data_IF_541808774140
#
_entry.id   IF_541808774140
#
_cell.length_a   1.000
_cell.length_b   1.000
_cell.length_c   1.000
_cell.angle_alpha   90.00
_cell.angle_beta   90.00
_cell.angle_gamma   90.00
#
_symmetry.space_group_name_H-M   'P 1'
#
loop_
_entity.id
_entity.type
_entity.pdbx_description
1 polymer ?
#
# COMPACT_ATOMS: atom_id res chain seq x y z
N UNK A 1 -5.14 -22.22 -9.45
CA UNK A 1 -4.57 -21.83 -10.30
C UNK A 1 -5.38 -20.11 -10.95
N UNK A 2 -7.16 -20.37 -10.72
CA UNK A 2 -7.63 -19.76 -10.20
C UNK A 2 -7.86 -18.20 -9.51
N UNK A 3 -7.49 -18.19 -8.45
CA UNK A 3 -6.55 -17.48 -7.53
C UNK A 3 -6.05 -16.39 -7.97
N UNK A 4 -4.88 -16.09 -8.94
CA UNK A 4 -4.14 -15.08 -9.39
C UNK A 4 -4.51 -14.44 -10.92
N UNK A 5 -5.70 -14.76 -11.75
CA UNK A 5 -6.19 -14.25 -12.77
C UNK A 5 -7.05 -13.50 -12.83
N UNK A 6 -7.86 -12.96 -11.93
CA UNK A 6 -8.85 -11.96 -11.47
C UNK A 6 -7.96 -10.51 -11.07
N UNK A 7 -6.96 -10.65 -10.21
CA UNK A 7 -6.75 -9.91 -8.89
C UNK A 7 -6.10 -8.38 -9.53
N UNK A 8 -4.71 -8.41 -10.63
CA UNK A 8 -4.31 -7.21 -10.89
C UNK A 8 -5.97 -6.58 -11.54
N UNK A 9 -7.07 -7.15 -12.34
CA UNK A 9 -8.23 -6.37 -12.39
C UNK A 9 -9.00 -5.87 -11.01
N UNK A 10 -9.60 -6.36 -10.03
CA UNK A 10 -9.72 -5.90 -8.85
C UNK A 10 -8.85 -4.78 -8.57
N UNK A 11 -7.40 -4.70 -8.96
CA UNK A 11 -6.83 -3.58 -8.10
C UNK A 11 -7.01 -2.34 -9.33
N UNK A 12 -7.28 -2.46 -10.48
CA UNK A 12 -7.71 -1.65 -11.53
C UNK A 12 -9.06 -1.04 -11.06
N UNK A 13 -10.12 -1.92 -10.90
CA UNK A 13 -10.88 -1.55 -10.25
C UNK A 13 -11.26 -0.56 -9.06
N UNK A 14 -10.60 -1.18 -8.37
CA UNK A 14 -10.11 -0.26 -6.91
C UNK A 14 -9.75 1.27 -7.43
N UNK A 15 -8.82 1.28 -8.51
CA UNK A 15 -7.68 2.49 -9.31
C UNK A 15 -9.01 3.45 -9.64
N UNK A 16 -10.19 2.77 -10.56
CA UNK A 16 -11.22 3.77 -11.10
C UNK A 16 -11.92 3.82 -9.99
N UNK A 17 -12.91 3.25 -9.03
CA UNK A 17 -13.35 4.11 -7.58
C UNK A 17 -12.72 5.48 -7.28
N UNK A 18 -11.36 5.12 -7.26
CA UNK A 18 -10.65 6.44 -7.06
C UNK A 18 -10.58 7.30 -8.02
N UNK A 19 -10.36 7.08 -8.84
CA UNK A 19 -10.65 7.94 -9.98
C UNK A 19 -12.07 8.61 -10.31
N UNK A 20 -13.12 8.10 -10.04
CA UNK A 20 -14.57 8.17 -9.88
C UNK A 20 -14.80 9.20 -9.24
N UNK A 21 -13.82 9.43 -8.05
CA UNK A 21 -14.15 10.50 -7.07
C UNK A 21 -14.40 12.02 -7.99
N UNK A 22 -13.35 12.03 -8.94
CA UNK A 22 -13.27 13.09 -9.82
C UNK A 22 -14.22 13.50 -10.95
N UNK A 23 -14.59 12.41 -11.12
CA UNK A 23 -15.43 12.17 -12.51
C UNK A 23 -16.49 12.98 -12.97
N UNK A 24 -17.21 14.04 -11.66
CA UNK A 24 -17.79 14.49 -11.98
C UNK A 24 -17.82 16.01 -10.89
N UNK A 25 -16.55 16.01 -10.88
CA UNK A 25 -16.31 17.21 -10.10
C UNK A 25 -16.34 18.65 -10.80
N UNK A 26 -16.62 19.67 -10.14
CA UNK A 26 -16.63 20.43 -10.53
C UNK A 26 -15.60 21.33 -10.29
N UNK A 27 -14.81 21.02 -9.50
CA UNK A 27 -13.82 21.58 -8.75
C UNK A 27 -12.58 20.51 -9.27
N UNK A 28 -11.41 21.48 -9.75
CA UNK A 28 -10.00 20.75 -10.14
C UNK A 28 -9.37 19.61 -9.17
N UNK A 29 -8.83 18.62 -9.74
CA UNK A 29 -8.16 17.95 -8.89
C UNK A 29 -6.92 18.05 -8.13
N UNK A 30 -5.97 18.75 -9.14
CA UNK A 30 -5.33 19.40 -8.54
C UNK A 30 -5.44 20.38 -6.99
N UNK A 31 -6.50 20.88 -6.91
CA UNK A 31 -7.00 22.07 -6.01
C UNK A 31 -7.63 21.08 -4.56
N UNK A 32 -7.94 19.96 -4.90
CA UNK A 32 -8.70 18.65 -3.91
C UNK A 32 -7.48 18.39 -3.80
N UNK A 33 -6.42 17.97 -4.14
CA UNK A 33 -4.95 17.49 -3.57
C UNK A 33 -4.34 17.96 -3.05
N UNK A 34 -3.93 19.25 -3.41
CA UNK A 34 -3.59 20.26 -2.55
C UNK A 34 -4.08 20.79 -1.03
N UNK A 35 -5.24 20.80 -1.24
CA UNK A 35 -6.28 20.85 0.11
C UNK A 35 -6.01 19.67 0.87
N UNK A 36 -6.02 18.25 0.09
CA UNK A 36 -6.18 17.24 1.43
C UNK A 36 -4.27 16.78 1.42
N UNK A 37 -3.48 17.34 0.85
CA UNK A 37 -2.27 17.23 1.10
C UNK A 37 -1.69 18.21 2.61
N UNK A 38 -2.19 19.63 2.40
CA UNK A 38 -2.30 20.62 3.48
C UNK A 38 -2.72 19.90 4.32
N UNK A 39 -3.73 19.17 4.96
CA UNK A 39 -4.93 19.11 5.97
C UNK A 39 -3.76 17.76 6.93
N UNK A 40 -3.21 16.70 5.42
CA UNK A 40 -3.03 15.73 6.43
C UNK A 40 -1.41 16.89 6.86
N UNK A 41 -0.43 17.34 6.02
CA UNK A 41 0.63 18.11 6.30
C UNK A 41 0.41 18.70 8.15
N UNK A 42 -0.75 19.19 8.21
CA UNK A 42 -0.88 19.92 9.25
C UNK A 42 -1.32 19.14 10.51
N UNK A 43 -1.51 17.82 10.53
CA UNK A 43 -1.46 16.91 11.39
C UNK A 43 -0.29 16.19 11.88
N UNK A 44 0.14 16.08 10.80
CA UNK A 44 2.24 15.35 10.77
C UNK A 44 2.92 16.88 11.39
N UNK A 45 2.04 18.25 11.36
CA UNK A 45 3.36 18.99 11.99
C UNK A 45 3.19 19.51 13.35
N UNK A 46 1.34 18.85 13.82
CA UNK A 46 1.24 18.82 14.99
C UNK A 46 1.99 17.49 16.12
N UNK A 47 1.78 16.03 14.92
CA UNK A 47 2.85 15.52 15.98
C UNK A 47 4.25 15.32 16.05
N UNK A 48 4.85 16.62 15.42
CA UNK A 48 6.57 16.84 15.37
C UNK A 48 7.02 16.28 14.04
N UNK A 49 6.47 16.06 13.03
CA UNK A 49 6.58 14.96 11.88
C UNK A 49 7.09 15.89 10.55
N UNK A 50 8.25 16.34 10.45
CA UNK A 50 8.72 17.13 9.38
C UNK A 50 7.83 16.74 7.94
N UNK A 51 7.35 17.59 7.84
CA UNK A 51 6.17 17.19 6.41
C UNK A 51 7.20 18.05 5.15
N UNK A 52 8.16 19.31 5.20
CA UNK A 52 8.53 19.87 3.90
C UNK A 52 7.95 21.07 3.65
N UNK A 53 6.58 21.24 4.54
CA UNK A 53 5.69 22.42 3.73
C UNK A 53 5.94 23.43 5.62
N UNK A 54 6.23 24.48 5.54
CA UNK A 54 5.98 25.52 6.08
C UNK A 54 4.64 25.58 7.15
N UNK A 55 3.88 26.17 8.16
CA UNK A 55 2.74 26.33 8.70
C UNK A 55 1.92 27.01 7.99
N UNK A 56 2.94 27.97 7.29
CA UNK A 56 2.04 29.46 6.89
C UNK A 56 1.53 28.87 5.26
N UNK A 57 2.50 27.89 4.27
CA UNK A 57 2.00 27.36 3.38
C UNK A 57 1.01 26.76 3.41
N UNK A 58 0.59 25.56 4.42
CA UNK A 58 -0.38 24.54 5.06
C UNK A 58 -1.51 25.57 5.24
N UNK A 59 -1.36 26.58 6.39
CA UNK A 59 -2.73 27.33 6.40
C UNK A 59 -3.58 27.68 5.11
N UNK A 60 -2.63 28.84 4.60
CA UNK A 60 -2.59 29.47 3.38
C UNK A 60 -3.84 28.35 2.39
N UNK A 61 -2.99 26.98 2.28
CA UNK A 61 -3.51 26.30 0.85
C UNK A 61 -5.00 25.69 1.20
N UNK A 62 -5.04 25.38 2.77
CA UNK A 62 -6.22 25.20 3.40
C UNK A 62 -7.45 26.01 2.98
N UNK A 63 -6.97 27.13 3.66
CA UNK A 63 -7.82 28.72 3.73
C UNK A 63 -7.85 28.90 2.28
N UNK A 64 -7.21 28.71 1.20
CA UNK A 64 -7.81 28.81 -0.01
C UNK A 64 -8.52 27.95 -0.70
N UNK A 65 -8.70 26.85 -0.73
CA UNK A 65 -9.77 25.79 -0.70
C UNK A 65 -10.88 25.20 -0.44
N UNK A 66 -10.59 26.10 0.85
CA UNK A 66 -11.17 24.96 2.04
C UNK A 66 -12.71 25.17 1.24
N UNK A 67 -13.68 24.62 0.87
CA UNK A 67 -15.41 24.44 0.49
C UNK A 67 -15.92 23.27 0.50
N UNK A 68 -17.01 23.31 0.45
CA UNK A 68 -18.29 22.07 0.26
C UNK A 68 -17.85 21.14 -0.64
N UNK A 69 -17.65 21.55 -1.42
CA UNK A 69 -17.17 20.20 -2.53
C UNK A 69 -15.85 19.99 -2.47
N UNK A 70 -14.70 20.75 -1.85
CA UNK A 70 -13.43 19.90 -1.75
C UNK A 70 -13.55 19.15 -0.72
N UNK A 71 -14.39 19.56 0.67
CA UNK A 71 -14.54 18.89 1.71
C UNK A 71 -15.26 17.53 1.56
N UNK A 72 -16.08 16.99 0.55
CA UNK A 72 -16.95 16.20 -0.17
C UNK A 72 -16.03 15.34 -0.61
N UNK A 73 -14.98 15.49 -1.55
CA UNK A 73 -14.35 15.08 -1.95
C UNK A 73 -12.97 14.24 -0.85
N UNK A 74 -12.67 15.77 0.11
CA UNK A 74 -11.99 14.57 1.02
C UNK A 74 -12.15 13.66 1.96
N UNK A 75 -13.36 13.70 1.73
CA UNK A 75 -14.08 12.61 2.69
C UNK A 75 -14.06 11.36 1.59
N UNK A 76 -14.93 10.96 0.58
CA UNK A 76 -14.34 10.39 -0.33
C UNK A 76 -12.92 9.67 -0.34
N UNK A 77 -12.06 10.54 -0.45
CA UNK A 77 -10.41 10.07 -0.58
C UNK A 77 -10.13 9.66 0.71
N UNK A 78 -10.80 9.85 2.16
CA UNK A 78 -10.19 9.42 3.21
C UNK A 78 -11.18 7.50 3.36
N UNK A 79 -12.34 8.29 2.79
CA UNK A 79 -12.92 6.96 2.66
C UNK A 79 -12.38 5.57 1.97
N UNK A 80 -11.64 6.12 0.85
CA UNK A 80 -10.84 5.50 0.16
C UNK A 80 -9.77 4.60 0.82
N UNK A 81 -8.92 5.44 1.19
CA UNK A 81 -7.66 5.15 2.06
C UNK A 81 -7.90 4.02 3.27
N UNK A 82 -9.13 4.12 3.59
CA UNK A 82 -9.62 3.50 5.04
C UNK A 82 -9.85 2.06 4.01
N UNK A 83 -10.95 2.27 3.26
CA UNK A 83 -11.26 1.00 2.70
C UNK A 83 -9.96 -0.42 2.34
N UNK A 84 -8.62 0.04 1.53
CA UNK A 84 -7.56 -0.44 1.58
C UNK A 84 -7.18 -0.58 2.72
N UNK A 85 -7.01 -0.18 4.16
CA UNK A 85 -7.11 -0.55 5.74
C UNK A 85 -8.01 -1.73 6.08
N UNK A 86 -9.17 -1.81 5.44
CA UNK A 86 -10.03 -2.91 5.74
C UNK A 86 -10.07 -3.71 4.96
N UNK A 87 -9.45 -4.05 3.63
CA UNK A 87 -9.07 -5.14 2.47
C UNK A 87 -7.62 -6.07 3.34
N UNK A 88 -6.98 -5.01 4.10
CA UNK A 88 -5.68 -5.59 4.89
C UNK A 88 -5.98 -6.36 5.64
N UNK A 89 -7.14 -6.22 6.55
CA UNK A 89 -7.99 -6.72 7.69
C UNK A 89 -8.43 -8.11 6.96
N UNK A 90 -9.09 -7.88 5.95
CA UNK A 90 -9.96 -8.92 5.58
C UNK A 90 -8.59 -9.76 5.11
N UNK A 91 -7.83 -9.42 4.63
CA UNK A 91 -6.27 -10.01 3.67
C UNK A 91 -5.66 -10.58 5.11
N UNK A 92 -6.46 -11.07 6.38
CA UNK A 92 -5.64 -11.33 7.48
C UNK A 92 -3.69 -10.06 7.45
N UNK A 93 -3.53 -9.07 7.04
CA UNK A 93 -2.39 -8.58 6.70
C UNK A 93 -2.14 -7.61 8.20
N UNK A 94 -3.30 -6.97 8.58
CA UNK A 94 -3.69 -6.20 9.80
C UNK A 94 -4.38 -6.59 10.68
N UNK A 95 -4.26 -6.83 12.41
CA UNK A 95 -5.04 -6.95 12.73
C UNK A 95 -6.38 -5.65 12.87
N UNK A 96 -7.46 -5.27 13.36
CA UNK A 96 -8.68 -4.40 13.68
C UNK A 96 -8.05 -3.23 14.58
N UNK A 97 -7.67 -3.69 15.31
CA UNK A 97 -6.89 -2.84 16.63
C UNK A 97 -5.53 -1.89 16.27
N UNK A 98 -5.06 -2.47 15.04
CA UNK A 98 -3.92 -1.66 14.31
C UNK A 98 -4.49 -1.12 13.45
N UNK A 99 -5.29 -0.85 12.61
CA UNK A 99 -6.30 -0.54 12.04
C UNK A 99 -6.73 0.48 12.36
N UNK A 100 -7.40 0.54 13.42
CA UNK A 100 -8.36 1.87 15.22
C UNK A 100 -7.10 2.58 14.90
N UNK A 101 -5.97 2.02 15.65
CA UNK A 101 -4.86 2.76 16.17
C UNK A 101 -4.63 3.94 15.16
N UNK A 102 -4.45 3.48 13.72
CA UNK A 102 -3.96 3.78 12.11
C UNK A 102 -4.87 5.41 12.24
N UNK A 103 -6.48 4.69 12.12
CA UNK A 103 -7.54 5.76 12.03
C UNK A 103 -7.70 7.02 12.85
N UNK A 104 -7.24 6.50 14.30
CA UNK A 104 -7.04 7.78 15.04
C UNK A 104 -6.31 8.80 15.17
N UNK A 105 -4.73 8.08 15.01
CA UNK A 105 -3.54 8.78 14.85
C UNK A 105 -3.45 9.40 13.51
N UNK A 106 -3.97 9.03 12.73
CA UNK A 106 -3.86 9.74 10.58
C UNK A 106 -5.48 9.98 10.29
N UNK A 107 -6.12 11.15 11.14
CA UNK A 107 -7.82 10.76 10.48
C UNK A 107 -7.90 11.33 9.30
N UNK A 108 -7.06 12.14 8.85
CA UNK A 108 -6.77 13.08 7.36
C UNK A 108 -5.57 12.13 6.88
N UNK A 109 -5.23 11.24 6.98
CA UNK A 109 -4.21 10.09 6.02
C UNK A 109 -3.60 10.42 4.91
N UNK A 110 -2.99 11.00 4.20
CA UNK A 110 -2.42 11.26 3.09
C UNK A 110 -1.16 10.33 2.89
N UNK A 111 -0.53 9.84 1.66
CA UNK A 111 0.45 8.99 1.36
C UNK A 111 1.73 10.89 0.97
N UNK A 112 3.07 10.42 2.13
CA UNK A 112 4.32 11.23 1.29
C UNK A 112 5.16 10.49 1.46
N UNK A 113 5.17 9.69 0.68
CA UNK A 113 6.26 9.16 -0.38
C UNK A 113 7.42 9.99 -0.51
N UNK A 114 8.44 9.60 -1.05
CA UNK A 114 9.80 10.46 -1.18
C UNK A 114 10.35 9.98 -2.37
N UNK A 115 10.63 10.77 -3.39
CA UNK A 115 11.62 10.09 -4.73
C UNK A 115 13.11 9.10 -3.31
N UNK A 116 13.57 8.25 -3.45
CA UNK A 116 14.80 7.71 -3.19
C UNK A 116 15.64 7.27 -4.84
N UNK A 117 16.30 7.58 -5.17
CA UNK A 117 17.21 7.31 -6.87
C UNK A 117 17.52 5.62 -6.26
N UNK A 118 17.01 4.69 -5.45
CA UNK A 118 17.42 3.72 -5.38
C UNK A 118 15.81 2.71 -5.78
N UNK A 119 14.55 3.15 -5.77
CA UNK A 119 13.53 2.43 -5.72
C UNK A 119 13.05 2.47 -7.48
N UNK A 120 13.69 1.24 -8.06
CA UNK A 120 12.98 0.55 -9.42
C UNK A 120 11.35 0.58 -9.71
N UNK A 121 10.66 0.61 -10.38
CA UNK A 121 9.21 0.39 -10.10
C UNK A 121 9.29 -1.06 -10.19
N UNK A 122 10.20 -2.00 -10.49
CA UNK A 122 9.97 -3.57 -9.78
C UNK A 122 10.55 -3.49 -8.53
N UNK A 123 11.19 -2.98 -7.56
CA UNK A 123 11.25 -2.52 -6.61
C UNK A 123 10.00 -2.62 -5.17
N UNK A 124 9.64 -1.92 -6.00
CA UNK A 124 8.25 -1.24 -5.20
C UNK A 124 6.75 -2.29 -4.84
N UNK A 125 7.23 -3.22 -5.85
CA UNK A 125 6.17 -5.01 -6.04
C UNK A 125 7.19 -5.79 -5.45
N UNK A 126 7.92 -5.88 -5.01
CA UNK A 126 9.17 -6.97 -4.16
C UNK A 126 9.72 -7.18 -5.40
N UNK A 127 10.71 -6.77 -6.06
CA UNK A 127 11.16 -6.87 -7.41
C UNK A 127 13.19 -7.67 -7.03
N UNK A 128 12.77 -7.71 -5.99
CA UNK A 128 14.52 -8.60 -5.30
C UNK A 128 14.19 -9.74 -4.44
N UNK A 129 12.97 -9.81 -4.23
CA UNK A 129 12.13 -10.72 -2.69
C UNK A 129 11.41 -12.00 -2.73
N UNK A 130 10.90 -11.32 -3.91
CA UNK A 130 9.27 -11.69 -3.81
C UNK A 130 8.71 -12.51 -2.48
N UNK A 131 7.61 -13.69 -2.87
CA UNK A 131 6.66 -13.86 -1.54
C UNK A 131 7.37 -14.46 -0.52
N UNK A 132 8.98 -14.45 -0.41
CA UNK A 132 9.80 -15.00 0.79
C UNK A 132 9.82 -13.86 1.39
N UNK A 133 10.26 -12.43 1.40
CA UNK A 133 9.58 -11.57 2.38
C UNK A 133 8.48 -11.06 2.60
N UNK A 134 7.52 -10.92 2.54
CA UNK A 134 6.44 -10.96 2.05
C UNK A 134 6.08 -9.64 3.67
N UNK A 135 6.52 -8.15 2.98
CA UNK A 135 6.17 -7.38 4.17
C UNK A 135 5.23 -6.37 4.01
N UNK A 136 5.07 -6.36 5.37
CA UNK A 136 3.98 -5.34 5.80
C UNK A 136 3.49 -3.94 4.68
N UNK A 137 2.48 -3.89 4.18
CA UNK A 137 2.69 -2.64 2.81
C UNK A 137 2.60 -1.21 3.19
N UNK A 138 1.80 -1.05 5.02
CA UNK A 138 1.74 -0.19 6.00
C UNK A 138 3.55 0.44 6.51
N UNK A 139 3.81 1.37 6.03
CA UNK A 139 5.06 1.90 7.02
C UNK A 139 4.96 2.71 7.69
N UNK A 140 5.78 2.87 9.02
CA UNK A 140 5.89 4.03 9.44
C UNK A 140 5.98 5.49 8.79
N UNK A 141 5.48 6.37 9.06
CA UNK A 141 6.20 7.61 8.70
C UNK A 141 7.42 8.17 9.21
N UNK A 142 8.27 8.59 8.59
CA UNK A 142 9.64 9.59 8.51
C UNK A 142 9.57 10.75 8.29
N UNK A 143 9.76 11.56 8.87
CA UNK A 143 9.77 13.14 8.69
C UNK A 143 11.29 13.12 7.48
N UNK A 144 10.27 14.15 6.51
CA UNK A 144 11.55 14.38 5.44
C UNK A 144 11.50 15.72 4.74
N UNK A 145 12.53 16.24 4.68
CA UNK A 145 12.56 17.51 3.29
C UNK A 145 12.41 17.35 2.24
N UNK A 146 12.21 16.49 1.50
CA UNK A 146 12.47 15.78 0.06
C UNK A 146 11.33 15.90 -0.32
N UNK A 147 11.27 16.08 -2.00
CA UNK A 147 10.31 16.50 -2.33
C UNK A 147 9.08 15.01 -2.28
N UNK A 148 7.88 15.36 -2.38
CA UNK A 148 6.77 14.52 -1.93
C UNK A 148 6.43 14.02 -3.29
N UNK A 149 6.53 12.90 -3.96
CA UNK A 149 5.64 12.02 -4.84
C UNK A 149 4.22 12.16 -4.75
N UNK A 150 3.89 12.62 -5.92
CA UNK A 150 2.23 12.86 -6.02
C UNK A 150 1.38 12.16 -5.24
N UNK A 151 0.60 12.86 -4.47
CA UNK A 151 0.26 12.26 -2.91
C UNK A 151 -1.19 11.14 -4.21
N UNK A 152 -1.83 11.35 -5.37
CA UNK A 152 -2.61 10.74 -5.77
C UNK A 152 -1.67 9.33 -6.84
N UNK A 153 -0.92 9.66 -7.08
CA UNK A 153 0.01 8.96 -7.65
C UNK A 153 0.42 8.00 -6.30
N UNK A 154 0.99 8.59 -5.54
CA UNK A 154 1.16 7.52 -4.14
C UNK A 154 0.08 6.26 -3.71
N UNK A 155 -1.14 6.76 -3.73
CA UNK A 155 -2.44 6.02 -3.34
C UNK A 155 -2.95 5.00 -4.74
N UNK A 156 -2.54 5.48 -5.83
CA UNK A 156 -2.85 4.60 -6.90
C UNK A 156 -1.63 3.31 -6.54
N UNK A 157 -0.23 4.03 -6.22
CA UNK A 157 0.59 2.81 -6.35
C UNK A 157 0.67 2.04 -4.92
N UNK A 158 0.16 2.31 -4.47
CA UNK A 158 -0.31 1.66 -2.55
C UNK A 158 -1.60 0.78 -3.03
N UNK A 159 -2.26 1.36 -3.62
CA UNK A 159 -3.63 0.23 -4.15
C UNK A 159 -2.93 -0.84 -5.04
N UNK A 160 -2.30 -0.69 -5.69
CA UNK A 160 -1.63 -2.09 -6.17
C UNK A 160 -0.83 -2.63 -5.41
N UNK A 161 0.06 -2.26 -4.61
CA UNK A 161 0.95 -3.00 -3.62
C UNK A 161 0.21 -3.71 -2.79
N UNK A 162 -0.96 -2.80 -2.04
CA UNK A 162 -1.65 -3.63 -0.93
C UNK A 162 -2.70 -5.01 -1.50
N UNK A 163 -3.01 -4.72 -2.60
CA UNK A 163 -3.71 -5.73 -3.72
C UNK A 163 -2.67 -7.01 -3.92
N UNK A 164 -0.98 -6.68 -4.17
CA UNK A 164 -0.57 -7.94 -4.21
C UNK A 164 -0.37 -8.63 -3.04
N UNK A 165 -0.14 -7.59 -2.11
CA UNK A 165 0.14 -8.21 -0.74
C UNK A 165 -0.98 -9.38 -0.34
N UNK A 166 -1.94 -8.93 0.19
CA UNK A 166 -3.24 -9.37 0.14
C UNK A 166 -3.48 -10.64 -0.59
N UNK A 167 -3.01 -10.83 -1.57
CA UNK A 167 -3.26 -12.60 -2.45
C UNK A 167 -1.82 -12.81 -2.85
N UNK A 168 -0.63 -12.37 -2.02
CA UNK A 168 0.48 -13.14 -1.39
C UNK A 168 -0.01 -13.99 0.11
N UNK A 169 -0.77 -13.27 0.93
CA UNK A 169 -0.96 -13.81 2.37
C UNK A 169 -2.24 -14.38 2.18
N UNK A 170 -3.05 -14.66 1.18
CA UNK A 170 -3.86 -15.81 1.08
C UNK A 170 -3.56 -16.87 0.66
N UNK A 171 -2.24 -16.84 -0.59
CA UNK A 171 -1.56 -17.84 -0.37
C UNK A 171 -0.78 -18.33 0.63
N UNK A 172 -0.31 -18.00 0.78
CA UNK A 172 0.95 -17.58 2.51
C UNK A 172 -0.23 -18.54 3.26
N UNK A 173 -1.32 -18.37 3.64
CA UNK A 173 -2.72 -18.69 4.50
C UNK A 173 -3.08 -20.24 4.20
N UNK A 174 -3.18 -20.32 2.42
CA UNK A 174 -3.40 -21.87 2.34
C UNK A 174 -2.21 -22.41 2.47
N UNK A 175 -1.07 -22.39 2.40
CA UNK A 175 0.44 -23.05 2.69
C UNK A 175 0.31 -23.41 4.13
N UNK A 176 0.38 -22.41 5.25
CA UNK A 176 -0.22 -22.23 6.49
C UNK A 176 -1.35 -23.68 6.84
N UNK A 177 -2.08 -23.67 6.49
CA UNK A 177 -3.49 -24.46 6.34
C UNK A 177 -2.64 -25.95 6.37
N UNK A 178 -2.31 -25.86 4.82
CA UNK A 178 -1.55 -27.24 4.49
C UNK A 178 -0.19 -27.95 5.78
N UNK A 179 0.25 -26.96 5.97
CA UNK A 179 1.46 -27.20 7.47
C UNK A 179 0.76 -27.75 8.38
N UNK A 180 -0.32 -27.62 9.06
CA UNK A 180 -1.48 -28.67 9.96
C UNK A 180 -2.04 -29.71 9.93
N UNK A 181 -1.29 -29.97 8.20
CA UNK A 181 -2.33 -31.53 8.14
C UNK A 181 -1.24 -32.91 8.30
N UNK A 182 -1.98 -33.91 8.78
CA UNK A 182 -1.03 -34.97 9.38
C UNK A 182 -0.27 -35.15 8.20
N UNK A 183 1.78 -35.76 7.79
CA UNK A 183 1.96 -35.49 7.06
C UNK A 183 2.38 -34.62 5.83
N UNK A 184 1.98 -33.21 6.56
CA UNK A 184 2.71 -32.20 5.52
C UNK A 184 4.12 -32.05 5.79
N UNK A 185 4.37 -32.50 6.94
CA UNK A 185 6.01 -31.82 7.56
C UNK A 185 7.24 -31.85 6.87
N UNK A 186 7.27 -33.38 5.53
CA UNK A 186 8.07 -33.37 4.56
C UNK A 186 7.69 -32.28 3.64
N UNK A 187 7.26 -31.32 3.30
CA UNK A 187 6.78 -30.50 2.36
C UNK A 187 6.83 -28.79 3.25
N UNK A 188 6.18 -29.37 4.57
CA UNK A 188 6.08 -27.51 4.84
C UNK A 188 5.75 -28.10 6.60
N UNK A 189 6.84 -26.79 7.08
CA UNK A 189 6.95 -27.16 9.02
C UNK A 189 6.80 -25.42 9.14
N UNK A 190 6.03 -25.43 10.10
CA UNK A 190 5.69 -23.89 11.00
C UNK A 190 7.42 -23.60 11.55
N UNK A 191 8.05 -22.54 11.19
CA UNK A 191 9.32 -22.33 12.10
C UNK A 191 8.69 -22.18 13.30
N UNK A 192 9.41 -22.18 14.71
CA UNK A 192 9.49 -21.52 16.12
C UNK A 192 9.80 -19.99 15.88
N UNK A 193 9.15 -19.29 16.69
CA UNK A 193 9.84 -17.71 16.73
C UNK A 193 8.42 -16.65 16.38
N UNK A 194 8.31 -15.51 16.92
CA UNK A 194 7.84 -14.36 16.25
C UNK A 194 8.40 -14.04 14.66
N UNK A 195 8.78 -14.61 14.02
CA UNK A 195 9.74 -14.23 13.10
C UNK A 195 10.32 -13.22 12.46
N UNK A 196 10.92 -12.37 14.10
CA UNK A 196 11.92 -11.55 14.04
C UNK A 196 13.34 -12.10 13.74
N UNK A 197 13.52 -13.19 14.27
CA UNK A 197 14.82 -13.79 13.35
C UNK A 197 15.32 -14.16 12.28
N UNK A 198 16.08 -13.71 11.70
CA UNK A 198 16.32 -14.48 10.30
C UNK A 198 16.80 -15.85 10.66
N UNK A 199 16.05 -16.76 10.17
CA UNK A 199 16.40 -17.92 10.42
C UNK A 199 17.31 -18.32 9.52
N UNK A 200 18.89 -18.91 9.48
CA UNK A 200 19.08 -19.35 8.51
C UNK A 200 19.26 -20.24 8.27
N UNK A 201 17.61 -20.55 7.80
CA UNK A 201 17.16 -22.29 6.94
C UNK A 201 17.34 -20.94 5.55
N UNK A 202 16.96 -21.94 4.40
CA UNK A 202 16.36 -21.63 3.27
C UNK A 202 15.03 -21.98 3.21
N UNK A 203 14.72 -21.36 1.87
CA UNK A 203 13.05 -22.02 1.72
C UNK A 203 11.76 -21.39 2.37
N UNK A 204 12.08 -19.89 3.30
CA UNK A 204 10.97 -19.63 3.87
C UNK A 204 10.28 -19.27 3.29
N UNK A 205 8.85 -19.19 3.80
CA UNK A 205 7.80 -17.84 3.56
C UNK A 205 7.01 -17.16 4.81
N UNK A 206 6.82 -16.04 4.73
CA UNK A 206 6.32 -15.39 5.51
C UNK A 206 4.75 -15.48 5.10
N UNK A 207 4.04 -15.21 6.20
CA UNK A 207 2.99 -15.47 6.37
C UNK A 207 1.99 -14.50 7.51
N UNK A 208 1.42 -13.86 6.74
CA UNK A 208 0.67 -12.94 8.00
C UNK A 208 -1.30 -13.55 8.16
N UNK A 209 -0.94 -13.71 9.74
CA UNK A 209 -2.42 -14.31 10.28
C UNK A 209 -2.60 -13.21 11.49
N UNK A 210 -4.38 -12.62 10.84
CA UNK A 210 -4.53 -11.43 11.49
C UNK A 210 -3.50 -10.66 12.05
N UNK A 211 -2.94 -9.88 11.13
CA UNK A 211 -1.81 -8.90 12.03
C UNK A 211 -0.33 -9.70 11.84
N UNK A 212 -0.14 -11.20 12.86
CA UNK A 212 1.00 -11.32 13.28
C UNK A 212 1.99 -12.16 12.07
N UNK A 213 3.12 -12.10 12.40
CA UNK A 213 3.91 -13.04 11.54
C UNK A 213 3.97 -14.40 11.57
N UNK A 214 3.96 -15.25 10.55
CA UNK A 214 4.11 -16.10 10.62
C UNK A 214 5.69 -16.69 9.71
N UNK A 215 6.37 -17.92 10.12
CA UNK A 215 7.26 -18.23 8.85
C UNK A 215 6.81 -19.40 8.69
N UNK A 216 7.40 -20.37 7.51
CA UNK A 216 7.23 -21.61 7.46
C UNK A 216 8.12 -21.87 6.15
N UNK A 217 8.55 -22.72 6.66
CA UNK A 217 9.75 -23.87 5.96
C UNK A 217 8.74 -24.40 4.76
N UNK A 218 9.70 -24.38 3.67
CA UNK A 218 9.52 -25.29 2.09
C UNK A 218 9.94 -26.19 2.13
N UNK A 219 9.83 -27.07 1.25
CA UNK A 219 10.78 -28.12 0.58
C UNK A 219 11.36 -27.39 -0.96
N UNK A 220 12.24 -27.67 -1.07
CA UNK A 220 12.81 -26.81 -2.03
C UNK A 220 12.30 -26.34 -3.38
N UNK A 221 11.17 -27.60 -3.91
CA UNK A 221 10.63 -27.85 -4.75
C UNK A 221 8.94 -27.18 -4.81
N UNK A 222 8.64 -27.10 -3.58
CA UNK A 222 7.49 -26.34 -3.42
C UNK A 222 7.84 -24.78 -3.39
N UNK A 223 9.21 -24.86 -2.80
CA UNK A 223 9.55 -23.42 -2.79
C UNK A 223 9.70 -22.29 -4.26
N UNK A 224 10.29 -23.22 -4.89
CA UNK A 224 10.79 -23.12 -6.57
C UNK A 224 9.73 -22.70 -6.65
N UNK A 225 8.36 -23.66 -7.06
CA UNK A 225 6.99 -23.57 -7.67
C UNK A 225 6.80 -22.05 -7.01
N UNK A 226 6.63 -22.16 -6.07
CA UNK A 226 6.25 -20.65 -5.16
C UNK A 226 6.67 -19.00 -6.20
N UNK A 227 7.46 -19.62 -5.83
CA UNK A 227 9.02 -18.18 -6.20
C UNK A 227 8.55 -17.80 -7.59
N UNK A 228 8.02 -19.43 -8.74
CA UNK A 228 7.60 -18.82 -10.04
C UNK A 228 6.40 -18.22 -10.35
N UNK A 229 5.79 -18.56 -9.22
CA UNK A 229 4.29 -18.05 -9.57
C UNK A 229 4.05 -16.59 -9.27
N UNK A 230 4.72 -16.44 -8.10
CA UNK A 230 4.84 -15.31 -7.38
C UNK A 230 5.23 -14.25 -8.87
N UNK A 231 6.33 -14.39 -9.28
CA UNK A 231 7.03 -13.69 -10.59
C UNK A 231 6.22 -13.47 -11.76
N UNK A 232 5.39 -14.57 -12.08
CA UNK A 232 4.32 -13.92 -13.26
C UNK A 232 3.36 -13.53 -12.44
N UNK A 233 2.60 -13.48 -11.21
CA UNK A 233 2.10 -12.76 -10.21
C UNK A 233 1.96 -11.28 -10.59
N UNK A 234 3.29 -11.04 -9.60
CA UNK A 234 4.15 -9.64 -9.90
C UNK A 234 4.35 -8.95 -11.48
N UNK A 235 4.96 -9.58 -12.26
CA UNK A 235 4.86 -9.13 -13.72
C UNK A 235 3.87 -8.76 -13.87
N UNK A 236 2.28 -9.21 -13.84
CA UNK A 236 1.20 -8.64 -14.06
C UNK A 236 0.11 -7.71 -13.16
N UNK A 237 0.73 -7.42 -12.24
CA UNK A 237 0.39 -6.06 -10.95
C UNK A 237 1.36 -5.03 -11.56
N UNK A 238 2.82 -5.31 -12.38
CA UNK A 238 3.95 -4.28 -12.44
C UNK A 238 2.72 -3.65 -13.73
N UNK A 239 2.60 -4.84 -15.36
CA UNK A 239 1.67 -4.35 -15.99
C UNK A 239 0.57 -3.76 -16.10
N UNK A 240 -0.33 -3.87 -14.84
CA UNK A 240 -1.59 -3.07 -14.33
C UNK A 240 -1.32 -1.80 -14.04
N UNK A 241 -0.34 -1.66 -13.25
CA UNK A 241 0.44 -0.38 -12.53
C UNK A 241 0.88 0.46 -13.42
N UNK A 242 1.31 0.03 -14.64
CA UNK A 242 2.00 1.09 -15.86
C UNK A 242 0.66 1.66 -16.68
N UNK A 243 -0.87 0.98 -16.21
CA UNK A 243 -2.37 1.56 -17.47
C UNK A 243 -2.11 3.25 -16.54
N UNK A 244 -2.90 3.02 -15.74
CA UNK A 244 -3.19 4.08 -14.92
C UNK A 244 -2.85 5.68 -15.27
N UNK A 245 -1.41 5.43 -15.61
CA UNK A 245 -0.60 6.67 -16.23
C UNK A 245 -0.78 8.01 -16.68
N UNK A 246 -1.79 8.00 -17.93
CA UNK A 246 -2.38 9.04 -18.32
C UNK A 246 -2.82 9.94 -18.01
N UNK A 247 -3.57 9.82 -16.88
CA UNK A 247 -4.76 10.88 -16.12
C UNK A 247 -4.25 11.28 -15.25
N UNK A 248 -3.24 10.44 -14.09
CA UNK A 248 -2.54 10.89 -13.51
C UNK A 248 -1.39 11.65 -13.84
N UNK A 249 -0.64 11.86 -15.14
CA UNK A 249 -0.21 12.54 -15.90
C UNK A 249 -1.02 13.94 -16.24
N UNK A 250 -2.11 13.82 -16.45
CA UNK A 250 -2.87 15.12 -17.01
C UNK A 250 -3.10 15.55 -15.68
N UNK A 251 -3.26 15.66 -14.76
CA UNK A 251 -3.49 16.11 -13.39
C UNK A 251 -1.51 16.71 -12.54
N UNK A 252 -0.80 15.64 -13.40
CA UNK A 252 0.95 15.92 -12.93
C UNK A 252 1.29 17.74 -13.08
N UNK A 253 0.76 18.64 -14.17
CA UNK A 253 1.13 19.67 -14.40
C UNK A 253 0.93 20.38 -12.88
N UNK A 254 1.66 20.91 -12.78
CA UNK A 254 2.11 21.49 -10.97
C UNK A 254 2.48 20.65 -10.06
N UNK A 255 3.39 20.27 -10.04
CA UNK A 255 4.40 20.57 -8.90
C UNK A 255 3.82 21.46 -8.21
N UNK A 256 3.99 22.11 -7.06
CA UNK A 256 3.14 23.17 -6.47
C UNK A 256 5.15 24.04 -6.75
N UNK A 257 5.01 24.36 -7.80
CA UNK A 257 5.91 25.80 -7.82
C UNK A 257 4.74 26.84 -7.00
N UNK A 258 5.22 26.84 -6.01
CA UNK A 258 5.04 27.84 -4.86
C UNK A 258 5.43 29.49 -5.31
N UNK A 259 4.50 29.89 -6.33
CA UNK A 259 4.76 31.20 -6.35
C UNK A 259 4.55 32.57 -4.86
#
# INVERSE_FOLDING_TARGET
>A
ARLAAGTPKKAQMKVEEFRNIFGDSKVDMADIRDYVTATHARDLEKQGIKTGFTPDEIEKTIAKFDNPEIQAAHQKIKAYNDSLLDMLVEGQMLSKDAVAAMREKHPNYMPFNRYFDEEGVGEGFGGGKGFVDLTNPVKRIEGSSRNVIDPFESIVKNTFKSMQAIERNKVGLSLADLAEKEGAGKWIEKLAGDGKESVAKENIVTVFRNGEKEQYQLAPELYRAVKAMDKEVTNKFILAASKPSDWLRAGATLTPEFA
#
